data_IF_964781569256
#
_entry.id   IF_964781569256
#
_cell.length_a   1.000
_cell.length_b   1.000
_cell.length_c   1.000
_cell.angle_alpha   90.00
_cell.angle_beta   90.00
_cell.angle_gamma   90.00
#
_symmetry.space_group_name_H-M   'P 1'
#
loop_
_entity.id
_entity.type
_entity.pdbx_description
1 polymer ?
#
# COMPACT_ATOMS: atom_id res chain seq x y z
N UNK A 1 0.96 -26.12 12.18
CA UNK A 1 2.43 -26.97 11.17
C UNK A 1 2.44 -25.80 10.29
N UNK A 2 3.66 -25.08 9.58
CA UNK A 2 3.88 -24.48 8.89
C UNK A 2 4.16 -24.23 7.30
N UNK A 3 3.35 -24.05 7.00
CA UNK A 3 3.27 -23.78 5.19
C UNK A 3 4.74 -22.89 4.69
N UNK A 4 4.96 -22.22 5.95
CA UNK A 4 6.40 -21.26 5.60
C UNK A 4 7.77 -21.73 5.10
N UNK A 5 8.10 -23.43 5.55
CA UNK A 5 9.09 -23.53 5.08
C UNK A 5 9.52 -23.91 4.04
N UNK A 6 8.61 -24.26 2.50
CA UNK A 6 8.75 -24.30 1.36
C UNK A 6 9.24 -23.26 0.77
N UNK A 7 9.33 -22.16 0.91
CA UNK A 7 9.73 -20.83 0.30
C UNK A 7 11.07 -20.58 0.68
N UNK A 8 11.96 -20.58 1.53
CA UNK A 8 13.01 -20.68 1.40
C UNK A 8 14.23 -21.11 0.46
N UNK A 9 14.46 -20.16 -0.54
CA UNK A 9 16.11 -20.48 -1.81
C UNK A 9 17.44 -20.75 -1.07
N UNK A 10 17.83 -21.47 -1.17
CA UNK A 10 19.39 -21.74 -0.84
C UNK A 10 20.24 -21.00 -2.00
N UNK A 11 19.93 -20.81 -3.03
CA UNK A 11 20.68 -19.93 -4.13
C UNK A 11 20.59 -18.68 -4.04
N UNK A 12 21.68 -18.01 -4.26
CA UNK A 12 22.06 -16.48 -4.62
C UNK A 12 21.22 -15.83 -5.24
N UNK A 13 20.77 -14.81 -5.36
CA UNK A 13 19.57 -14.36 -6.38
C UNK A 13 21.25 -13.56 -7.36
N UNK A 14 20.97 -13.56 -8.68
CA UNK A 14 21.86 -13.09 -9.50
C UNK A 14 20.79 -12.08 -10.40
N UNK A 15 21.28 -10.90 -9.78
CA UNK A 15 19.81 -9.86 -10.62
C UNK A 15 20.62 -9.23 -11.74
N UNK A 16 19.50 -9.30 -13.23
CA UNK A 16 20.13 -8.75 -14.48
C UNK A 16 19.75 -7.82 -14.00
N UNK A 17 20.81 -6.61 -14.99
CA UNK A 17 21.13 -5.27 -15.52
C UNK A 17 22.03 -4.42 -14.31
N UNK A 18 21.78 -5.83 -12.93
CA UNK A 18 23.52 -4.79 -11.54
C UNK A 18 24.87 -5.05 -12.20
N UNK A 19 25.84 -4.11 -11.68
CA UNK A 19 27.23 -4.49 -11.83
C UNK A 19 27.45 -5.49 -11.70
N UNK A 20 28.72 -6.31 -12.45
CA UNK A 20 29.21 -7.41 -11.82
C UNK A 20 30.01 -7.95 -10.29
N UNK A 21 29.87 -6.64 -9.68
CA UNK A 21 30.83 -6.59 -7.97
C UNK A 21 29.02 -6.66 -7.39
N UNK A 22 27.84 -6.69 -7.84
CA UNK A 22 26.94 -6.00 -7.27
C UNK A 22 25.60 -6.91 -7.87
N UNK A 23 25.95 -8.55 -8.42
CA UNK A 23 24.84 -9.47 -9.07
C UNK A 23 23.84 -9.84 -7.83
N UNK A 24 24.67 -9.86 -6.88
CA UNK A 24 23.67 -10.58 -5.76
C UNK A 24 22.82 -9.44 -4.80
N UNK A 25 22.74 -8.06 -5.66
CA UNK A 25 21.95 -6.63 -4.51
C UNK A 25 22.69 -5.76 -4.57
N UNK A 26 22.10 -4.90 -4.62
CA UNK A 26 23.10 -3.44 -3.83
C UNK A 26 23.60 -3.38 -2.48
N UNK A 27 21.98 -3.83 -1.74
CA UNK A 27 22.74 -3.99 -0.13
C UNK A 27 21.77 -5.45 0.16
N UNK A 28 22.14 -6.07 1.15
CA UNK A 28 21.46 -6.93 1.59
C UNK A 28 21.68 -7.23 3.33
N UNK A 29 20.66 -7.70 3.83
CA UNK A 29 21.21 -8.66 5.41
C UNK A 29 21.04 -9.32 5.70
N UNK A 30 21.64 -9.93 7.14
CA UNK A 30 21.38 -11.18 7.51
C UNK A 30 19.67 -11.17 8.65
N UNK A 31 19.15 -11.73 8.82
CA UNK A 31 18.14 -11.80 10.06
C UNK A 31 18.08 -12.88 10.35
N UNK A 32 18.72 -13.48 11.29
CA UNK A 32 19.01 -14.76 12.32
C UNK A 32 19.32 -15.85 10.99
N UNK A 33 18.47 -16.70 10.51
CA UNK A 33 19.44 -17.84 10.04
C UNK A 33 19.06 -17.38 8.23
N UNK A 34 18.40 -16.08 8.17
CA UNK A 34 18.07 -15.92 6.65
C UNK A 34 19.22 -14.69 6.06
N UNK A 35 19.37 -14.66 4.42
CA UNK A 35 20.01 -13.76 4.13
C UNK A 35 18.81 -13.05 3.27
N UNK A 36 18.31 -12.00 3.39
CA UNK A 36 17.43 -11.26 2.52
C UNK A 36 18.69 -10.28 1.45
N UNK A 37 18.79 -10.22 0.50
CA UNK A 37 19.40 -8.63 -0.38
C UNK A 37 18.03 -8.35 -1.81
N UNK A 38 18.26 -7.22 -1.95
CA UNK A 38 17.64 -6.09 -3.00
C UNK A 38 18.30 -5.45 -3.74
N UNK A 39 17.47 -5.50 -5.33
CA UNK A 39 18.69 -4.94 -6.62
C UNK A 39 17.91 -3.59 -6.13
N UNK A 40 17.76 -3.24 -5.47
CA UNK A 40 16.41 -1.66 -6.00
C UNK A 40 15.97 -0.96 -4.51
N UNK A 41 15.81 -1.57 -3.99
CA UNK A 41 15.21 -0.86 -2.57
C UNK A 41 17.07 -0.05 -1.82
N UNK A 42 16.47 1.12 -1.26
CA UNK A 42 17.52 1.88 -0.43
C UNK A 42 17.79 1.18 1.04
N UNK A 43 16.90 0.86 1.46
CA UNK A 43 16.83 0.31 2.65
C UNK A 43 16.56 -1.24 3.22
N UNK A 44 16.86 -1.80 4.01
CA UNK A 44 16.33 -3.13 4.14
C UNK A 44 15.31 -2.88 5.33
N UNK A 45 14.47 -4.07 5.25
CA UNK A 45 13.23 -4.06 6.11
C UNK A 45 13.20 -5.04 6.79
N UNK A 46 12.80 -5.33 8.31
CA UNK A 46 12.78 -6.45 8.64
C UNK A 46 12.09 -7.53 7.95
N UNK A 47 12.21 -9.20 7.30
CA UNK A 47 11.50 -9.80 6.77
C UNK A 47 10.02 -9.99 7.52
N UNK A 48 9.18 -10.53 6.93
CA UNK A 48 7.73 -11.18 7.47
C UNK A 48 7.94 -12.74 7.30
N UNK A 49 9.05 -13.29 7.17
CA UNK A 49 9.35 -14.86 6.50
C UNK A 49 10.40 -15.42 8.18
N UNK A 50 10.43 -16.52 7.76
CA UNK A 50 11.73 -17.25 8.98
C UNK A 50 11.23 -16.57 10.76
N UNK A 51 10.11 -16.20 10.77
CA UNK A 51 10.00 -16.34 12.42
C UNK A 51 8.50 -15.88 12.58
N UNK A 52 8.13 -16.45 13.79
CA UNK A 52 6.82 -16.37 14.60
C UNK A 52 6.01 -14.64 14.54
N UNK A 53 5.22 -14.10 13.90
CA UNK A 53 4.83 -13.12 14.26
C UNK A 53 3.85 -13.12 15.00
N UNK A 54 3.38 -12.10 16.04
CA UNK A 54 2.30 -12.31 16.44
C UNK A 54 1.57 -10.79 15.77
N UNK A 55 0.11 -11.07 15.98
CA UNK A 55 -0.49 -9.51 15.41
C UNK A 55 -1.08 -9.40 16.49
N UNK A 56 -0.84 -7.73 16.33
CA UNK A 56 -1.46 -7.27 17.61
C UNK A 56 -1.96 -5.91 17.55
N UNK A 57 -3.09 -5.63 17.79
CA UNK A 57 -3.36 -3.95 17.89
C UNK A 57 -2.71 -3.31 18.58
N UNK A 58 -2.14 -2.05 17.69
CA UNK A 58 -1.07 -1.24 19.12
C UNK A 58 -2.44 0.12 19.04
N UNK A 59 -1.64 0.84 20.36
CA UNK A 59 -2.05 2.16 20.54
C UNK A 59 -2.08 3.18 19.19
N UNK A 60 -1.71 3.30 18.08
CA UNK A 60 -1.99 3.48 16.57
C UNK A 60 -2.79 2.95 16.30
N UNK A 61 -3.43 2.30 16.42
CA UNK A 61 -4.78 1.49 15.98
C UNK A 61 -4.03 0.86 14.56
N UNK A 62 -3.23 0.66 14.66
CA UNK A 62 -2.34 -0.22 13.38
C UNK A 62 -1.79 -1.70 13.92
N UNK A 63 -1.75 -2.68 13.14
CA UNK A 63 -1.30 -3.80 13.20
C UNK A 63 0.57 -3.93 13.66
N UNK A 64 1.30 -3.00 13.26
CA UNK A 64 2.24 -3.12 13.01
C UNK A 64 3.22 -3.78 12.02
N UNK A 65 3.74 -4.33 11.67
CA UNK A 65 4.90 -5.11 10.06
C UNK A 65 3.85 -5.68 9.72
N UNK A 66 2.67 -6.70 9.95
CA UNK A 66 1.35 -7.21 9.23
C UNK A 66 0.65 -6.62 8.57
N UNK A 67 0.31 -4.92 8.91
CA UNK A 67 -0.43 -4.13 8.49
C UNK A 67 0.01 -3.66 7.53
N UNK A 68 -0.40 -4.08 5.73
CA UNK A 68 -0.30 -3.44 4.80
C UNK A 68 0.02 -1.82 4.80
N UNK A 69 -0.49 -1.07 4.98
CA UNK A 69 0.13 0.38 5.19
C UNK A 69 1.33 1.04 6.25
N UNK A 70 1.83 -0.05 6.88
CA UNK A 70 2.88 0.42 7.62
C UNK A 70 4.19 -0.28 7.30
N UNK A 71 4.36 -1.04 6.11
CA UNK A 71 5.45 -2.00 5.68
C UNK A 71 5.24 -2.83 4.16
N UNK A 72 5.99 -2.96 3.25
CA UNK A 72 6.20 -4.30 2.40
C UNK A 72 5.43 -4.96 3.01
N UNK A 73 5.00 -5.72 2.11
CA UNK A 73 3.99 -7.81 2.70
C UNK A 73 4.75 -8.93 1.49
N UNK A 74 4.56 -9.69 2.32
CA UNK A 74 5.08 -10.99 1.18
C UNK A 74 4.07 -10.86 -0.18
N UNK A 75 4.90 -11.23 -0.94
CA UNK A 75 3.90 -11.02 -2.22
C UNK A 75 3.23 -12.42 -2.47
N UNK A 76 1.56 -12.24 -2.82
CA UNK A 76 0.92 -13.03 -3.41
C UNK A 76 -0.19 -12.54 -4.06
N UNK A 77 0.29 -13.57 -5.63
CA UNK A 77 -0.46 -13.08 -6.73
C UNK A 77 -2.08 -12.60 -6.59
N UNK A 78 -2.85 -12.71 -5.24
CA UNK A 78 -4.17 -12.74 -5.25
C UNK A 78 -3.87 -11.09 -4.93
N UNK A 79 -3.01 -10.63 -3.91
CA UNK A 79 -2.81 -9.69 -3.26
C UNK A 79 -1.85 -8.88 -4.11
N UNK A 80 -1.62 -8.93 -5.16
CA UNK A 80 -0.51 -8.33 -6.10
C UNK A 80 0.01 -6.41 -5.62
N UNK A 81 -1.39 -6.40 -5.32
CA UNK A 81 -1.79 -4.48 -5.49
C UNK A 81 -1.22 -4.15 -4.24
N UNK A 82 -1.04 -4.73 -3.43
CA UNK A 82 -0.01 -4.56 -2.07
C UNK A 82 0.79 -3.68 -2.47
N UNK A 83 1.94 -4.53 -3.35
CA UNK A 83 2.89 -4.30 -3.96
C UNK A 83 3.41 -2.60 -4.14
N UNK A 84 1.97 -2.11 -4.94
CA UNK A 84 1.78 -1.12 -5.67
C UNK A 84 1.42 -0.01 -4.46
N UNK A 85 1.26 0.15 -3.40
CA UNK A 85 0.87 0.68 -2.14
C UNK A 85 1.72 1.79 -2.01
N UNK A 86 1.32 2.74 -1.96
CA UNK A 86 2.42 4.41 -1.13
C UNK A 86 2.79 4.05 -0.47
N UNK A 87 4.06 4.00 -0.11
CA UNK A 87 4.94 4.20 1.03
C UNK A 87 5.14 5.49 1.51
N UNK A 88 5.13 5.42 2.74
CA UNK A 88 4.61 6.17 3.78
C UNK A 88 5.82 7.58 3.58
N UNK A 89 5.06 8.68 3.58
CA UNK A 89 5.62 9.66 3.14
C UNK A 89 5.44 11.23 3.50
N UNK A 90 6.16 12.66 3.00
CA UNK A 90 5.47 13.70 3.96
C UNK A 90 5.30 14.37 2.99
N UNK A 91 5.53 13.98 1.36
CA UNK A 91 4.64 14.45 0.33
C UNK A 91 3.27 14.88 0.56
N UNK A 92 3.25 16.45 0.27
CA UNK A 92 1.63 17.13 0.29
C UNK A 92 0.60 16.49 -0.11
N UNK A 93 0.28 15.80 -0.95
CA UNK A 93 -0.72 15.18 -2.04
C UNK A 93 -1.25 13.95 -1.07
N UNK A 94 0.06 13.43 -0.44
CA UNK A 94 -0.26 11.97 0.19
C UNK A 94 -0.15 12.14 1.59
N UNK A 95 0.22 13.31 2.33
CA UNK A 95 0.26 13.27 3.64
C UNK A 95 -0.74 12.93 4.59
N UNK A 96 -1.94 13.12 4.15
CA UNK A 96 -3.33 12.43 4.74
C UNK A 96 -3.29 11.63 5.18
N UNK A 97 -2.94 10.72 4.25
CA UNK A 97 -3.10 9.08 4.42
C UNK A 97 -1.89 8.33 5.30
N UNK A 98 -1.18 9.17 5.23
CA UNK A 98 0.39 8.97 6.45
C UNK A 98 -0.03 9.77 8.04
N UNK A 99 -1.01 10.81 8.19
CA UNK A 99 -0.91 11.51 8.93
C UNK A 99 -1.28 10.80 10.31
N UNK A 100 -0.88 10.88 11.52
CA UNK A 100 -1.08 10.83 13.01
C UNK A 100 -2.70 11.02 13.10
N UNK A 101 -3.39 10.64 14.04
CA UNK A 101 -4.91 10.95 14.79
C UNK A 101 -4.05 11.81 15.68
N UNK A 102 -4.55 13.15 16.20
CA UNK A 102 -4.24 14.04 16.89
C UNK A 102 -5.41 14.23 17.97
N UNK A 103 -5.31 13.56 19.18
CA UNK A 103 -6.62 13.79 20.14
C UNK A 103 -6.86 14.99 20.27
N UNK A 104 -6.10 16.28 20.13
CA UNK A 104 -6.88 17.76 20.40
C UNK A 104 -7.74 18.05 18.92
N UNK A 105 -7.86 16.62 17.94
CA UNK A 105 -8.98 16.88 17.17
C UNK A 105 -10.16 16.24 17.19
N UNK A 106 -10.29 15.69 18.37
CA UNK A 106 -11.42 15.18 19.69
C UNK A 106 -11.78 16.45 20.68
N UNK A 107 -13.41 16.66 20.47
CA UNK A 107 -13.66 17.55 21.27
C UNK A 107 -15.22 16.63 22.32
N UNK A 108 -15.18 17.00 23.45
CA UNK A 108 -16.30 16.05 24.30
C UNK A 108 -17.56 16.55 23.91
N UNK A 109 -18.62 15.88 23.86
CA UNK A 109 -19.75 16.54 24.12
C UNK A 109 -20.39 17.14 25.33
N UNK A 110 -21.58 18.15 25.45
CA UNK A 110 -21.54 18.56 26.44
C UNK A 110 -22.75 17.62 27.34
N UNK A 111 -22.32 17.48 28.63
CA UNK A 111 -22.71 16.35 29.31
C UNK A 111 -22.70 15.07 29.25
N UNK A 112 -21.42 14.72 28.48
CA UNK A 112 -21.10 13.16 28.36
C UNK A 112 -19.46 13.60 27.78
N UNK A 113 -18.72 13.44 29.00
CA UNK A 113 -17.23 13.43 28.50
C UNK A 113 -16.73 12.19 27.55
N UNK A 114 -17.30 10.98 27.43
CA UNK A 114 -16.64 9.72 27.20
C UNK A 114 -17.49 9.75 25.63
N UNK A 115 -17.98 10.49 25.13
CA UNK A 115 -18.74 11.03 23.78
C UNK A 115 -18.20 12.30 23.15
N UNK A 116 -17.48 12.18 22.46
CA UNK A 116 -17.45 13.23 21.41
C UNK A 116 -17.11 13.57 19.65
N UNK A 117 -16.90 14.76 19.46
CA UNK A 117 -17.14 14.92 17.78
C UNK A 117 -15.73 15.05 17.58
N UNK A 118 -15.31 14.90 16.26
CA UNK A 118 -13.92 15.47 15.63
C UNK A 118 -14.38 16.69 15.20
N UNK A 119 -12.85 17.60 15.20
CA UNK A 119 -12.81 18.57 14.53
C UNK A 119 -13.39 18.80 12.70
N UNK A 120 -15.25 19.59 12.86
CA UNK A 120 -14.93 19.11 11.64
C UNK A 120 -14.15 20.09 10.22
N UNK A 121 -13.45 20.80 10.38
CA UNK A 121 -12.15 21.64 9.39
C UNK A 121 -11.80 20.17 9.15
N UNK A 122 -11.20 19.55 10.09
CA UNK A 122 -10.19 18.00 9.70
C UNK A 122 -11.63 17.53 9.11
N UNK A 123 -12.16 16.74 9.54
CA UNK A 123 -13.16 15.90 8.74
C UNK A 123 -13.78 16.29 7.02
N UNK A 124 -13.69 17.47 7.28
CA UNK A 124 -14.10 18.90 5.77
C UNK A 124 -13.25 18.44 4.93
N UNK A 125 -11.17 18.32 5.50
CA UNK A 125 -10.23 18.42 4.53
C UNK A 125 -9.81 17.34 4.11
N UNK A 126 -9.67 15.48 5.00
CA UNK A 126 -9.80 14.58 4.74
C UNK A 126 -11.05 13.99 3.59
N UNK A 127 -12.56 14.64 3.81
CA UNK A 127 -13.53 14.24 3.01
C UNK A 127 -13.24 15.12 1.30
N UNK A 128 -12.35 15.58 1.32
CA UNK A 128 -12.29 16.76 0.16
C UNK A 128 -11.25 16.24 -0.24
N UNK A 129 -10.43 15.71 0.37
CA UNK A 129 -9.06 15.08 -0.82
C UNK A 129 -9.25 13.37 -0.75
N UNK A 130 -10.05 13.03 -0.33
CA UNK A 130 -10.67 11.37 -0.62
C UNK A 130 -11.09 11.16 -2.01
N UNK A 131 -12.42 12.64 -1.89
CA UNK A 131 -13.73 12.85 -2.60
C UNK A 131 -12.90 13.36 -4.44
N UNK A 132 -11.63 14.89 -3.63
CA UNK A 132 -10.93 14.98 -5.25
C UNK A 132 -10.09 13.64 -6.18
N UNK A 133 -9.63 13.05 -5.46
CA UNK A 133 -8.69 11.52 -5.72
C UNK A 133 -10.01 10.59 -6.30
N UNK A 134 -10.77 10.39 -5.70
CA UNK A 134 -11.98 9.74 -6.34
C UNK A 134 -12.78 9.83 -7.66
N UNK A 135 -12.96 11.45 -7.71
CA UNK A 135 -13.83 12.21 -8.90
C UNK A 135 -12.39 12.01 -9.74
N UNK A 136 -11.22 12.17 -9.75
CA UNK A 136 -10.18 12.15 -10.82
C UNK A 136 -9.72 10.63 -11.42
N UNK A 137 -10.23 9.92 -10.51
CA UNK A 137 -10.13 8.29 -10.81
C UNK A 137 -11.59 7.30 -11.61
N UNK A 138 -13.12 8.55 -11.37
CA UNK A 138 -13.58 7.75 -12.38
C UNK A 138 -13.76 9.02 -13.82
N UNK A 139 -13.44 9.76 -13.77
CA UNK A 139 -12.86 10.72 -14.96
C UNK A 139 -12.00 9.95 -15.50
N UNK A 140 -11.16 9.38 -15.05
CA UNK A 140 -10.00 8.58 -16.04
C UNK A 140 -10.86 7.45 -16.00
N UNK A 141 -11.65 6.17 -15.86
CA UNK A 141 -12.33 5.72 -16.19
C UNK A 141 -13.55 5.63 -17.37
N UNK A 142 -13.87 7.38 -17.35
CA UNK A 142 -14.90 7.57 -18.51
C UNK A 142 -14.16 8.25 -19.95
N UNK A 143 -12.71 8.86 -19.23
CA UNK A 143 -11.83 9.26 -20.29
C UNK A 143 -11.87 7.48 -21.08
N UNK A 144 -11.31 6.32 -20.55
CA UNK A 144 -11.33 5.31 -20.94
C UNK A 144 -12.39 4.60 -21.65
N UNK A 145 -13.29 4.69 -21.66
CA UNK A 145 -14.77 4.03 -22.11
C UNK A 145 -14.68 5.38 -23.13
N UNK A 146 -14.25 6.67 -23.17
CA UNK A 146 -14.21 7.34 -24.46
C UNK A 146 -13.35 7.36 -25.46
N UNK A 147 -12.62 6.60 -24.85
CA UNK A 147 -11.06 6.52 -25.95
C UNK A 147 -10.42 7.91 -25.91
N UNK A 148 -10.64 8.54 -25.13
CA UNK A 148 -10.52 9.81 -25.11
C UNK A 148 -8.93 10.09 -24.02
N UNK A 149 -8.58 9.22 -22.73
CA UNK A 149 -7.48 8.72 -22.28
C UNK A 149 -6.51 8.63 -23.42
N UNK A 150 -5.32 9.19 -22.98
CA UNK A 150 -3.81 9.12 -23.32
C UNK A 150 -3.38 7.73 -23.42
N UNK A 151 -4.05 6.25 -23.07
CA UNK A 151 -3.43 5.21 -22.34
C UNK A 151 -3.80 4.39 -23.50
N UNK A 152 -3.08 3.33 -23.53
CA UNK A 152 -3.58 1.97 -24.29
C UNK A 152 -3.91 0.98 -22.93
N UNK A 153 -4.67 1.59 -22.57
CA UNK A 153 -5.46 0.65 -21.43
C UNK A 153 -7.35 0.62 -22.18
N UNK A 154 -7.79 -0.49 -22.10
CA UNK A 154 -9.09 -0.55 -22.83
C UNK A 154 -9.79 -0.50 -21.49
N UNK A 155 -11.16 -0.71 -21.50
CA UNK A 155 -12.28 -0.93 -20.14
C UNK A 155 -12.28 -2.05 -19.71
N UNK A 156 -11.96 -3.05 -20.68
CA UNK A 156 -11.81 -4.80 -20.29
C UNK A 156 -10.72 -5.18 -19.16
N UNK A 157 -10.16 -4.27 -19.55
CA UNK A 157 -8.42 -4.43 -18.88
C UNK A 157 -8.86 -3.94 -17.36
N UNK A 158 -9.75 -3.35 -16.97
CA UNK A 158 -10.01 -2.55 -15.83
C UNK A 158 -11.55 -3.40 -14.97
N UNK A 159 -11.12 -3.74 -13.89
CA UNK A 159 -12.42 -4.08 -12.66
C UNK A 159 -13.18 -3.43 -12.35
N UNK A 160 -14.03 -2.22 -13.64
CA UNK A 160 -15.11 -1.06 -12.78
C UNK A 160 -15.85 -1.34 -11.93
N UNK A 161 -16.47 -2.67 -12.26
CA UNK A 161 -17.55 -2.80 -11.23
C UNK A 161 -17.54 -2.88 -9.59
N UNK A 162 -16.01 -3.20 -9.82
CA UNK A 162 -15.19 -3.18 -8.02
C UNK A 162 -15.33 -1.95 -7.59
N UNK A 163 -15.06 -0.79 -8.26
CA UNK A 163 -14.18 0.48 -8.32
C UNK A 163 -15.42 1.39 -7.89
N UNK A 164 -16.81 1.34 -8.21
CA UNK A 164 -17.95 1.93 -7.61
C UNK A 164 -18.28 1.88 -6.14
N UNK A 165 -18.54 0.33 -5.98
CA UNK A 165 -19.02 0.28 -4.56
C UNK A 165 -17.56 0.86 -3.40
N UNK A 166 -16.46 0.63 -3.79
CA UNK A 166 -15.40 0.97 -2.83
C UNK A 166 -15.08 2.10 -2.98
N UNK A 167 -15.22 2.82 -3.85
CA UNK A 167 -15.64 4.62 -3.33
C UNK A 167 -16.58 5.11 -3.03
N UNK A 168 -17.55 4.28 -3.37
CA UNK A 168 -18.60 4.62 -2.17
C UNK A 168 -18.90 4.21 -1.11
N UNK A 169 -17.73 3.28 -0.51
CA UNK A 169 -17.55 3.07 0.77
C UNK A 169 -16.37 4.06 1.90
N UNK A 170 -15.41 4.21 0.77
CA UNK A 170 -14.40 4.52 1.11
C UNK A 170 -15.30 6.52 1.71
N UNK A 171 -15.95 7.20 0.62
CA UNK A 171 -17.21 8.24 0.82
C UNK A 171 -17.60 8.28 2.26
N UNK A 172 -18.32 7.09 2.44
CA UNK A 172 -19.04 6.72 3.59
C UNK A 172 -17.71 6.48 5.25
N UNK A 173 -16.70 5.83 4.50
CA UNK A 173 -16.15 5.74 5.98
C UNK A 173 -15.48 7.16 6.75
N UNK A 174 -15.21 8.29 5.66
CA UNK A 174 -14.62 9.72 5.88
C UNK A 174 -15.90 10.44 6.53
N UNK A 175 -17.23 10.06 5.85
CA UNK A 175 -18.22 10.45 6.56
C UNK A 175 -18.68 10.24 7.61
N UNK A 176 -18.20 9.32 8.32
CA UNK A 176 -18.81 8.47 9.55
C UNK A 176 -17.69 9.11 10.63
N UNK A 177 -16.50 9.63 10.86
CA UNK A 177 -15.53 10.62 11.53
C UNK A 177 -16.92 11.51 12.06
N UNK A 178 -17.41 12.17 11.30
CA UNK A 178 -18.79 13.47 11.88
C UNK A 178 -19.31 12.56 12.80
N UNK A 179 -19.72 11.53 13.28
CA UNK A 179 -20.76 10.45 14.42
C UNK A 179 -19.61 10.95 15.64
N UNK A 180 -20.54 11.53 16.79
CA UNK A 180 -20.17 10.87 17.77
C UNK A 180 -19.77 9.74 17.85
N UNK A 181 -18.59 9.09 19.12
CA UNK A 181 -18.16 8.18 19.58
C UNK A 181 -17.00 8.68 20.68
N UNK A 182 -16.31 7.77 21.01
CA UNK A 182 -15.22 7.11 22.01
C UNK A 182 -14.03 7.99 21.36
N UNK A 183 -13.25 8.34 21.96
CA UNK A 183 -12.01 8.40 21.34
C UNK A 183 -11.43 8.01 20.42
N UNK A 184 -11.29 6.38 21.38
CA UNK A 184 -10.47 5.27 20.74
C UNK A 184 -11.62 4.88 19.11
N UNK A 185 -12.78 4.88 19.45
CA UNK A 185 -13.49 4.67 18.13
C UNK A 185 -13.40 5.31 16.90
N UNK A 186 -13.46 6.69 17.34
CA UNK A 186 -13.17 7.84 16.19
C UNK A 186 -11.36 7.69 15.85
N UNK A 187 -10.39 7.33 16.80
CA UNK A 187 -9.01 6.50 16.39
C UNK A 187 -9.02 5.62 15.00
N UNK A 188 -10.00 4.23 15.74
CA UNK A 188 -10.08 3.38 14.49
C UNK A 188 -10.54 3.71 13.53
N UNK A 189 -11.73 4.72 13.71
CA UNK A 189 -12.54 4.57 12.16
C UNK A 189 -11.58 5.96 11.68
N UNK A 190 -10.75 6.37 11.79
CA UNK A 190 -9.79 7.04 10.88
C UNK A 190 -8.53 6.32 10.13
N UNK A 191 -7.88 5.28 11.11
CA UNK A 191 -7.05 4.58 10.32
C UNK A 191 -7.32 3.36 9.88
N UNK A 192 -9.06 2.90 9.68
CA UNK A 192 -9.05 2.61 9.06
C UNK A 192 -9.89 2.86 7.52
N UNK A 193 -10.52 4.10 7.78
CA UNK A 193 -10.39 5.25 6.59
C UNK A 193 -9.08 5.41 5.90
N UNK A 194 -7.86 5.30 6.11
CA UNK A 194 -6.76 5.60 5.52
C UNK A 194 -6.31 4.53 5.09
N UNK A 195 -6.95 3.35 5.83
CA UNK A 195 -6.35 1.78 5.36
C UNK A 195 -6.91 1.62 3.84
N UNK A 196 -8.82 1.59 3.95
CA UNK A 196 -9.62 1.45 2.71
C UNK A 196 -8.69 2.92 1.64
N UNK A 197 -8.50 3.44 2.17
CA UNK A 197 -7.63 4.69 1.02
C UNK A 197 -6.71 4.16 0.34
N UNK A 198 -5.74 3.63 1.25
CA UNK A 198 -4.43 3.44 0.51
C UNK A 198 -4.53 2.13 -0.18
N UNK A 199 -5.52 1.06 0.05
CA UNK A 199 -5.62 -0.51 -0.61
C UNK A 199 -5.99 0.23 -1.63
N UNK A 200 -7.46 1.01 -2.08
CA UNK A 200 -8.02 1.50 -3.08
C UNK A 200 -6.93 1.98 -4.24
N UNK A 201 -6.32 2.70 -3.95
CA UNK A 201 -5.39 3.49 -4.33
C UNK A 201 -4.23 2.80 -5.00
N UNK A 202 -3.87 1.80 -4.28
CA UNK A 202 -3.01 0.95 -4.73
C UNK A 202 -3.58 -0.32 -5.63
N UNK A 203 -4.75 -0.51 -5.17
CA UNK A 203 -5.28 -1.46 -6.85
C UNK A 203 -5.85 -1.21 -8.09
N UNK A 204 -5.83 0.41 -7.72
CA UNK A 204 -6.45 1.10 -9.12
C UNK A 204 -5.11 1.57 -9.53
N UNK A 205 -3.89 1.46 -8.90
CA UNK A 205 -2.66 1.58 -9.35
C UNK A 205 -2.12 0.17 -9.97
N UNK A 206 -2.47 -0.99 -9.55
CA UNK A 206 -2.21 -2.22 -9.93
C UNK A 206 -2.86 -2.80 -11.28
N UNK A 207 -4.47 -1.96 -10.89
CA UNK A 207 -5.23 -2.50 -12.67
C UNK A 207 -4.94 -1.42 -13.80
N UNK A 208 -4.13 0.00 -13.67
CA UNK A 208 -4.11 0.91 -14.74
C UNK A 208 -2.92 0.56 -14.87
N UNK A 209 -1.63 0.37 -13.88
CA UNK A 209 -0.32 0.34 -14.65
C UNK A 209 0.68 -0.98 -14.60
N UNK A 210 0.79 -1.59 -13.29
CA UNK A 210 1.20 -2.36 -12.78
C UNK A 210 0.34 -4.06 -13.35
N UNK A 211 -0.81 -4.26 -13.35
CA UNK A 211 -1.30 -5.71 -13.66
C UNK A 211 -0.56 -5.95 -15.67
N UNK A 212 -0.51 -5.08 -16.23
CA UNK A 212 0.00 -5.47 -17.61
C UNK A 212 1.31 -5.80 -17.70
N UNK A 213 1.96 -4.68 -16.82
CA UNK A 213 3.43 -4.97 -16.67
C UNK A 213 4.33 -6.25 -15.69
N UNK A 214 3.32 -6.81 -15.07
CA UNK A 214 3.03 -8.22 -14.11
C UNK A 214 2.86 -9.31 -15.16
N UNK A 215 2.00 -9.03 -16.23
CA UNK A 215 1.92 -10.17 -16.90
C UNK A 215 2.95 -9.94 -18.41
N UNK A 216 3.19 -9.08 -18.14
CA UNK A 216 4.39 -8.69 -19.72
C UNK A 216 5.18 -7.96 -18.78
N UNK A 217 6.76 -8.53 -18.03
CA UNK A 217 7.83 -7.66 -17.18
C UNK A 217 8.24 -7.01 -18.70
N UNK A 218 8.72 -5.50 -18.31
CA UNK A 218 10.10 -4.73 -19.22
C UNK A 218 11.13 -6.15 -19.58
N UNK A 219 12.20 -6.39 -20.67
CA UNK A 219 12.99 -7.06 -20.81
C UNK A 219 14.65 -6.04 -19.62
N UNK A 220 14.18 -4.95 -19.81
CA UNK A 220 15.35 -4.02 -18.91
C UNK A 220 14.78 -3.53 -17.84
N UNK A 221 15.16 -3.24 -16.94
CA UNK A 221 14.49 -3.23 -15.30
C UNK A 221 14.06 -1.63 -15.81
N UNK A 222 12.72 -1.10 -15.21
CA UNK A 222 12.88 0.24 -14.54
C UNK A 222 13.28 0.66 -14.01
N UNK A 223 13.93 2.20 -13.80
CA UNK A 223 13.73 2.92 -12.70
C UNK A 223 12.35 2.62 -11.64
N UNK A 224 13.63 2.32 -10.53
CA UNK A 224 12.86 1.95 -8.99
C UNK A 224 11.93 3.27 -8.56
N UNK A 225 10.81 2.68 -8.66
CA UNK A 225 9.65 4.52 -7.77
C UNK A 225 9.27 3.63 -5.92
N UNK A 226 10.13 4.83 -5.55
CA UNK A 226 10.41 4.71 -4.27
C UNK A 226 9.61 5.10 -3.52
N UNK A 227 8.72 5.84 -4.22
CA UNK A 227 7.21 5.79 -3.13
C UNK A 227 6.17 5.00 -3.07
N UNK A 228 6.59 3.70 -3.56
CA UNK A 228 6.06 2.45 -3.55
C UNK A 228 6.43 1.39 -2.73
N UNK A 229 5.68 1.13 -1.68
CA UNK A 229 5.98 0.13 -0.61
C UNK A 229 6.43 -1.21 -1.16
N UNK A 230 6.16 -1.70 -2.82
CA UNK A 230 6.80 -2.76 -2.89
C UNK A 230 6.68 -4.39 -1.98
N UNK A 231 7.60 -4.95 -1.90
CA UNK A 231 6.81 -6.49 -1.92
C UNK A 231 7.86 -7.37 -1.43
N UNK A 232 8.58 -8.40 -0.49
CA UNK A 232 8.90 -8.79 0.22
C UNK A 232 8.86 -10.48 -0.74
N UNK A 233 9.35 -11.46 -1.17
CA UNK A 233 9.48 -12.64 -1.73
C UNK A 233 10.47 -13.13 -1.69
N UNK A 234 10.67 -14.56 -1.54
CA UNK A 234 11.39 -15.64 -1.26
C UNK A 234 11.47 -16.30 -2.54
N UNK A 235 11.10 -16.15 -3.64
CA UNK A 235 10.71 -16.76 -5.19
C UNK A 235 11.07 -15.78 -6.00
N UNK A 236 12.62 -16.01 -6.43
CA UNK A 236 13.12 -15.27 -7.37
C UNK A 236 12.42 -14.47 -8.56
N UNK A 237 11.83 -15.62 -9.48
CA UNK A 237 11.62 -15.02 -10.38
C UNK A 237 10.52 -13.66 -10.04
N UNK A 238 9.55 -13.78 -8.68
CA UNK A 238 8.65 -12.98 -9.03
C UNK A 238 9.51 -11.56 -8.37
N UNK A 239 10.57 -11.77 -7.80
CA UNK A 239 11.38 -10.97 -7.46
C UNK A 239 11.92 -10.07 -8.75
N UNK A 240 12.61 -10.72 -9.18
CA UNK A 240 13.09 -10.18 -10.69
C UNK A 240 11.58 -9.31 -11.22
N UNK A 241 10.50 -9.80 -11.79
CA UNK A 241 9.40 -9.56 -11.97
C UNK A 241 8.77 -8.17 -11.32
N UNK A 242 8.83 -8.11 -10.12
CA UNK A 242 8.82 -6.84 -9.21
C UNK A 242 9.81 -5.71 -9.27
N UNK A 243 11.26 -5.80 -9.56
CA UNK A 243 12.43 -5.50 -9.88
C UNK A 243 12.14 -4.92 -11.28
N UNK A 244 11.88 -5.80 -12.39
CA UNK A 244 11.52 -5.44 -13.81
C UNK A 244 10.31 -4.11 -13.43
N UNK A 245 9.14 -3.91 -13.40
CA UNK A 245 8.44 -3.48 -13.21
C UNK A 245 8.70 -2.10 -11.99
N UNK A 246 9.67 -1.91 -11.75
CA UNK A 246 10.14 -0.62 -10.95
C UNK A 246 9.64 -0.48 -9.67
N UNK A 247 9.45 -1.72 -8.87
CA UNK A 247 9.01 -1.65 -7.38
C UNK A 247 9.66 -2.79 -6.59
N UNK A 248 10.17 -1.72 -5.75
CA UNK A 248 11.12 -1.89 -4.13
C UNK A 248 10.86 -3.72 -4.58
N UNK A 249 11.92 -4.62 -4.02
CA UNK A 249 11.59 -5.48 -3.73
C UNK A 249 12.90 -6.15 -2.68
N UNK A 250 12.16 -7.26 -1.70
CA UNK A 250 13.44 -7.61 -1.09
C UNK A 250 13.19 -9.41 -1.13
#
# INVERSE_FOLDING_TARGET
>A
MSVYREYITAATPEWVGLPKGKSQGKIGARFGNMVMSTPNARHMKLPLYGHDITVLLRTDFKFGLPDPICGPQPYHAHNAHLACMIAPTMEYDFHHLFRPFLTQWWTPLPGNPNLGKLDTEIVLTLSRKGNAWAKDILQQVEDIKKGTAGTTLRIEDISVDKLEPSIWRLKRLWITLRRPATLEELQWRYVNAQRLELNLRSHIDFEFIYSKRFKNPPEVPLLTNNGRMGAMTTHYPTAQMLYHCGLPVW
#
